data_IF_179527267052
#
_entry.id   IF_179527267052
#
_cell.length_a   1.000
_cell.length_b   1.000
_cell.length_c   1.000
_cell.angle_alpha   90.00
_cell.angle_beta   90.00
_cell.angle_gamma   90.00
#
_symmetry.space_group_name_H-M   'P 1'
#
loop_
_entity.id
_entity.type
_entity.pdbx_description
1 polymer ?
#
# COMPACT_ATOMS: atom_id res chain seq x y z
N UNK A 1 26.28 12.69 -43.27
CA UNK A 1 24.85 13.39 -43.34
C UNK A 1 24.39 13.20 -41.97
N UNK A 2 23.91 14.36 -41.17
CA UNK A 2 23.85 13.76 -39.68
C UNK A 2 22.45 13.39 -39.73
N UNK A 3 22.34 12.44 -38.70
CA UNK A 3 20.86 11.71 -38.56
C UNK A 3 20.66 12.85 -37.04
N UNK A 4 19.86 13.74 -38.13
CA UNK A 4 18.91 15.02 -36.99
C UNK A 4 17.64 14.04 -37.17
N UNK A 5 17.25 13.04 -36.47
CA UNK A 5 16.61 12.64 -35.97
C UNK A 5 15.70 13.31 -34.52
N UNK A 6 15.26 14.20 -34.19
CA UNK A 6 15.05 14.80 -32.83
C UNK A 6 14.15 13.67 -32.06
N UNK A 7 14.48 12.92 -31.48
CA UNK A 7 14.03 12.00 -30.74
C UNK A 7 12.95 12.86 -29.88
N UNK A 8 11.84 12.54 -29.87
CA UNK A 8 10.72 13.37 -29.05
C UNK A 8 10.80 12.75 -27.80
N UNK A 9 11.06 13.86 -26.92
CA UNK A 9 11.29 13.96 -25.81
C UNK A 9 9.71 13.14 -24.84
N UNK A 10 10.20 12.35 -24.05
CA UNK A 10 9.20 11.18 -23.59
C UNK A 10 8.26 12.57 -23.07
N UNK A 11 7.00 12.20 -23.02
CA UNK A 11 6.03 13.07 -21.98
C UNK A 11 5.89 12.26 -20.76
N UNK A 12 6.24 13.03 -19.55
CA UNK A 12 6.02 12.86 -18.29
C UNK A 12 4.89 12.77 -17.88
N UNK A 13 3.74 13.47 -17.91
CA UNK A 13 2.48 13.38 -17.34
C UNK A 13 1.46 13.83 -19.19
N UNK A 14 0.86 13.21 -18.96
CA UNK A 14 -0.28 13.22 -19.92
C UNK A 14 -0.94 14.81 -19.79
N UNK A 15 -1.60 15.70 -20.91
CA UNK A 15 -1.65 16.45 -20.77
C UNK A 15 -0.82 17.59 -20.19
N UNK A 16 0.35 17.93 -19.71
CA UNK A 16 1.35 18.68 -19.21
C UNK A 16 2.66 18.34 -19.14
N UNK A 17 3.10 19.00 -20.66
CA UNK A 17 4.67 18.20 -21.73
C UNK A 17 5.47 18.86 -21.06
N UNK A 18 5.56 19.78 -20.08
CA UNK A 18 6.37 20.87 -19.71
C UNK A 18 6.78 20.25 -17.91
N UNK A 19 6.04 19.69 -17.30
CA UNK A 19 6.09 18.97 -16.47
C UNK A 19 7.11 17.85 -15.81
N UNK A 20 7.73 17.75 -15.18
CA UNK A 20 9.42 17.34 -14.95
C UNK A 20 9.62 16.69 -13.43
N UNK A 21 9.74 15.68 -13.38
CA UNK A 21 9.67 15.14 -11.62
C UNK A 21 10.73 15.43 -11.21
N UNK A 22 11.99 15.91 -11.79
CA UNK A 22 13.04 16.52 -11.04
C UNK A 22 13.11 17.91 -10.76
N UNK A 23 12.44 18.66 -11.51
CA UNK A 23 12.23 20.38 -11.76
C UNK A 23 10.79 20.69 -9.90
N UNK A 24 10.24 19.59 -10.58
CA UNK A 24 8.76 19.47 -9.46
C UNK A 24 9.20 19.21 -7.85
N UNK A 25 10.38 18.30 -7.56
CA UNK A 25 11.07 17.61 -6.14
C UNK A 25 12.06 18.84 -5.87
N UNK A 26 12.64 19.20 -7.36
CA UNK A 26 13.47 21.12 -6.71
C UNK A 26 12.90 22.10 -6.43
N UNK A 27 11.25 21.99 -6.37
CA UNK A 27 10.61 22.89 -5.94
C UNK A 27 10.02 23.16 -4.91
N UNK A 28 10.78 23.85 -3.84
CA UNK A 28 9.91 23.96 -2.17
C UNK A 28 8.48 24.74 -2.23
N UNK A 29 8.34 26.12 -2.78
CA UNK A 29 7.78 26.92 -3.22
C UNK A 29 6.51 26.00 -3.91
N UNK A 30 6.89 25.59 -5.17
CA UNK A 30 5.68 24.45 -5.72
C UNK A 30 4.94 23.56 -3.83
N UNK A 31 5.50 22.80 -3.57
CA UNK A 31 5.14 21.78 -2.63
C UNK A 31 4.73 23.03 -1.71
N UNK A 32 4.60 23.85 -0.90
CA UNK A 32 4.16 24.96 0.01
C UNK A 32 2.78 25.36 -0.69
N UNK A 33 2.54 25.72 -1.84
CA UNK A 33 1.59 25.84 -2.82
C UNK A 33 0.58 24.97 -2.84
N UNK A 34 1.11 23.56 -3.08
CA UNK A 34 0.28 22.58 -3.49
C UNK A 34 -0.37 22.04 -1.96
N UNK A 35 0.69 22.04 -0.77
CA UNK A 35 0.40 22.11 0.26
C UNK A 35 -1.25 22.86 1.27
N UNK A 36 -1.00 24.00 0.73
CA UNK A 36 -1.31 25.27 0.68
C UNK A 36 -2.81 24.90 0.49
N UNK A 37 -3.30 24.57 -0.95
CA UNK A 37 -4.68 23.98 -1.71
C UNK A 37 -5.24 22.80 -0.54
N UNK A 38 -4.02 21.91 -0.26
CA UNK A 38 -4.51 20.68 0.52
C UNK A 38 -5.04 21.07 1.87
N UNK A 39 -4.86 22.39 2.57
CA UNK A 39 -5.01 22.79 3.77
C UNK A 39 -6.38 22.84 3.65
N UNK A 40 -6.72 23.49 2.93
CA UNK A 40 -8.37 24.48 2.27
C UNK A 40 -9.02 22.62 1.32
N UNK A 41 -8.70 21.66 2.12
CA UNK A 41 -9.37 20.42 0.71
C UNK A 41 -9.73 20.94 -0.34
N UNK A 42 -8.88 21.92 -1.16
CA UNK A 42 -8.84 21.83 -3.11
C UNK A 42 -7.94 20.85 -3.24
N UNK A 43 -7.87 19.78 -3.46
CA UNK A 43 -7.41 18.51 -4.18
C UNK A 43 -7.35 18.84 -5.61
N UNK A 44 -8.22 18.99 -6.10
CA UNK A 44 -7.83 19.64 -7.30
C UNK A 44 -6.88 20.77 -7.98
N UNK A 45 -7.01 21.99 -7.00
CA UNK A 45 -5.69 22.76 -7.30
C UNK A 45 -4.64 22.53 -6.84
N UNK A 46 -4.26 21.43 -6.08
CA UNK A 46 -3.15 21.01 -5.56
C UNK A 46 -2.30 20.10 -6.42
N UNK A 47 -3.31 19.41 -7.00
CA UNK A 47 -2.70 18.00 -8.32
C UNK A 47 -2.57 18.68 -9.25
N UNK A 48 -3.07 19.94 -10.03
CA UNK A 48 -3.07 20.79 -10.69
C UNK A 48 -1.87 21.45 -10.75
N UNK A 49 -1.67 22.16 -9.68
CA UNK A 49 -0.40 22.52 -9.63
C UNK A 49 0.91 21.82 -9.52
N UNK A 50 1.03 21.07 -8.84
CA UNK A 50 1.82 19.47 -8.59
C UNK A 50 2.41 19.38 -9.95
N UNK A 51 1.59 18.78 -11.15
CA UNK A 51 1.30 18.28 -12.06
C UNK A 51 1.27 19.88 -13.07
N UNK A 52 1.62 20.63 -12.68
CA UNK A 52 1.44 21.93 -13.82
C UNK A 52 0.05 21.60 -14.86
N UNK A 53 -0.88 21.10 -14.58
CA UNK A 53 -2.08 20.49 -15.65
C UNK A 53 -2.95 21.83 -15.52
N UNK A 54 -3.41 21.98 -17.17
CA UNK A 54 -4.32 22.98 -17.15
C UNK A 54 -5.58 23.43 -16.65
N UNK A 55 -5.81 24.26 -16.41
CA UNK A 55 -7.23 24.48 -15.63
C UNK A 55 -8.24 23.64 -16.83
N UNK A 56 -8.52 23.26 -18.07
CA UNK A 56 -9.41 22.67 -18.66
C UNK A 56 -9.04 21.49 -18.87
N UNK A 57 -8.37 20.37 -17.97
CA UNK A 57 -8.14 19.01 -17.93
C UNK A 57 -9.67 18.34 -18.08
N UNK A 58 -9.00 17.11 -18.61
CA UNK A 58 -10.84 16.43 -18.83
C UNK A 58 -10.18 14.98 -19.57
N UNK A 59 -8.73 14.90 -18.50
CA UNK A 59 -8.31 13.26 -18.38
C UNK A 59 -9.29 12.44 -17.34
N UNK A 60 -9.45 11.45 -17.76
CA UNK A 60 -10.17 10.50 -16.98
C UNK A 60 -9.35 9.56 -16.36
N UNK A 61 -9.52 9.46 -15.26
CA UNK A 61 -8.40 8.59 -14.00
C UNK A 61 -9.28 7.17 -13.95
N UNK A 62 -8.23 5.97 -14.01
CA UNK A 62 -8.82 4.80 -14.16
C UNK A 62 -8.30 3.96 -13.17
N UNK A 63 -9.15 3.26 -11.82
CA UNK A 63 -8.52 2.58 -11.43
C UNK A 63 -9.68 1.43 -11.05
N UNK A 64 -10.07 1.31 -9.76
CA UNK A 64 -11.56 0.66 -9.16
C UNK A 64 -12.81 1.05 -10.04
N UNK A 65 -12.98 2.66 -9.75
CA UNK A 65 -13.88 3.46 -11.01
C UNK A 65 -13.53 4.32 -11.96
N UNK A 66 -13.80 4.93 -13.17
CA UNK A 66 -13.90 6.37 -14.24
C UNK A 66 -14.11 7.71 -13.59
N UNK A 67 -12.96 8.59 -13.20
CA UNK A 67 -13.48 9.64 -12.58
C UNK A 67 -12.29 10.92 -13.24
N UNK A 68 -12.93 12.01 -13.32
CA UNK A 68 -12.13 13.49 -13.63
C UNK A 68 -11.61 13.92 -12.30
N UNK A 69 -10.88 14.77 -12.23
CA UNK A 69 -10.53 15.58 -11.46
C UNK A 69 -11.83 16.77 -10.69
N UNK A 70 -12.33 17.04 -11.33
CA UNK A 70 -13.53 18.26 -10.73
C UNK A 70 -14.30 16.72 -9.89
N UNK A 71 -14.67 15.79 -11.01
CA UNK A 71 -15.76 15.12 -10.25
C UNK A 71 -15.19 14.42 -8.61
N UNK A 72 -14.58 14.23 -8.54
CA UNK A 72 -13.64 13.85 -7.30
C UNK A 72 -13.28 15.22 -6.45
N UNK A 73 -13.10 16.40 -6.90
CA UNK A 73 -13.03 17.53 -5.80
C UNK A 73 -14.60 17.71 -5.27
N UNK A 74 -15.72 17.64 -6.42
CA UNK A 74 -16.86 17.52 -5.75
C UNK A 74 -17.22 16.96 -4.73
N UNK A 75 -16.98 15.21 -4.94
CA UNK A 75 -17.01 14.20 -3.89
C UNK A 75 -16.38 14.58 -2.44
N UNK A 76 -15.01 15.38 -2.51
CA UNK A 76 -14.01 15.44 -1.45
C UNK A 76 -15.42 16.69 -0.49
N UNK A 77 -15.87 17.46 -1.42
CA UNK A 77 -17.09 18.62 -0.66
C UNK A 77 -18.33 17.91 0.08
N UNK A 78 -18.13 16.84 -0.23
CA UNK A 78 -19.70 16.11 0.34
C UNK A 78 -18.98 15.71 1.73
N UNK A 79 -17.97 15.14 1.97
CA UNK A 79 -17.41 14.90 3.64
C UNK A 79 -17.83 13.83 3.80
N UNK A 80 -18.51 13.27 4.73
CA UNK A 80 -18.88 11.56 5.06
C UNK A 80 -20.01 11.60 4.79
N UNK A 81 -21.08 12.22 3.97
CA UNK A 81 -22.16 12.27 3.64
C UNK A 81 -22.36 10.98 2.64
N UNK A 82 -23.13 10.15 2.71
CA UNK A 82 -23.34 8.92 1.71
C UNK A 82 -22.65 7.80 2.81
N UNK A 83 -22.01 7.77 3.50
CA UNK A 83 -21.27 7.27 4.00
C UNK A 83 -20.03 7.05 2.89
N UNK A 84 -19.69 8.22 2.57
CA UNK A 84 -18.13 7.51 1.74
C UNK A 84 -16.91 8.08 3.01
N UNK A 85 -16.76 8.35 4.09
CA UNK A 85 -16.18 7.96 5.10
C UNK A 85 -16.51 6.68 6.10
N UNK A 86 -17.31 5.89 5.25
CA UNK A 86 -17.72 4.63 6.78
C UNK A 86 -16.35 3.57 6.26
N UNK A 87 -15.28 3.97 7.30
CA UNK A 87 -14.24 2.68 7.13
C UNK A 87 -14.43 1.37 8.16
N UNK A 88 -14.98 2.41 9.15
CA UNK A 88 -14.67 1.12 10.46
C UNK A 88 -16.32 0.56 10.45
N UNK A 89 -16.43 -0.37 11.17
CA UNK A 89 -17.90 -1.35 10.94
C UNK A 89 -17.93 -1.80 12.33
N UNK A 90 -18.95 -2.24 13.08
CA UNK A 90 -19.43 -2.83 14.15
C UNK A 90 -19.01 -4.36 13.70
N UNK A 91 -19.29 -5.30 15.14
CA UNK A 91 -18.97 -7.00 14.85
C UNK A 91 -20.68 -7.04 14.48
N UNK A 92 -20.80 -8.11 13.25
CA UNK A 92 -21.99 -8.42 12.83
C UNK A 92 -22.80 -8.65 14.10
N UNK A 93 -24.11 -8.17 14.24
CA UNK A 93 -25.17 -8.91 15.06
C UNK A 93 -25.35 -10.29 14.86
N UNK A 94 -25.18 -10.86 15.81
CA UNK A 94 -25.66 -12.53 15.96
C UNK A 94 -27.48 -12.70 16.05
N UNK A 95 -27.99 -12.26 15.52
CA UNK A 95 -29.60 -13.02 15.36
C UNK A 95 -30.37 -12.20 16.58
N UNK A 96 -30.67 -11.00 16.68
CA UNK A 96 -32.09 -10.25 17.50
C UNK A 96 -33.26 -11.72 17.16
N UNK A 97 -33.11 -12.17 18.76
CA UNK A 97 -34.77 -13.08 18.61
C UNK A 97 -35.95 -12.03 18.01
N UNK A 98 -36.51 -12.95 17.43
CA UNK A 98 -37.68 -12.43 16.40
C UNK A 98 -38.71 -11.69 17.47
N UNK A 99 -38.95 -10.52 17.39
CA UNK A 99 -40.26 -9.78 17.62
C UNK A 99 -40.88 -10.62 17.76
N UNK A 100 -41.97 -11.07 19.55
CA UNK A 100 -42.61 -11.68 19.36
C UNK A 100 -43.91 -10.83 18.66
N UNK A 101 -44.88 -11.30 17.36
CA UNK A 101 -45.58 -10.28 17.63
C UNK A 101 -46.60 -9.76 18.13
N UNK A 102 -47.09 -8.75 18.62
CA UNK A 102 -47.83 -8.08 19.51
C UNK A 102 -49.15 -8.84 19.30
N UNK A 103 -49.59 -8.95 20.62
CA UNK A 103 -51.02 -9.45 20.69
C UNK A 103 -51.43 -8.47 19.91
N UNK A 104 -52.96 -8.87 19.18
CA UNK A 104 -54.04 -8.38 18.45
C UNK A 104 -54.85 -8.75 18.61
N UNK A 105 -55.56 -8.12 19.57
CA UNK A 105 -57.22 -8.46 19.92
C UNK A 105 -57.99 -8.53 18.86
N UNK A 106 -58.63 -9.65 18.66
CA UNK A 106 -59.17 -10.35 17.75
C UNK A 106 -60.69 -9.67 18.63
N UNK A 107 -61.92 -9.07 17.50
CA UNK A 107 -63.24 -9.24 17.79
C UNK A 107 -63.72 -9.55 16.86
N UNK A 108 -64.76 -11.02 16.78
CA UNK A 108 -65.05 -11.32 15.80
C UNK A 108 -66.92 -10.87 14.81
N UNK A 109 -67.02 -11.32 13.49
CA UNK A 109 -68.57 -11.59 12.79
C UNK A 109 -68.17 -11.92 11.93
N UNK A 110 -68.47 -13.00 11.20
CA UNK A 110 -69.48 -13.69 10.40
C UNK A 110 -69.07 -13.85 9.29
N UNK A 111 -68.70 -15.42 8.68
CA UNK A 111 -68.91 -16.14 7.71
C UNK A 111 -69.86 -15.85 5.95
N UNK A 112 -69.23 -17.18 5.17
CA UNK A 112 -68.02 -18.01 4.71
C UNK A 112 -68.14 -17.89 3.63
N UNK A 113 -66.63 -18.39 2.94
CA UNK A 113 -67.01 -18.91 1.57
C UNK A 113 -65.36 -19.46 0.69
N UNK A 114 -65.46 -20.72 0.97
CA UNK A 114 -63.89 -21.21 0.36
C UNK A 114 -63.55 -21.31 -0.41
N UNK A 115 -62.13 -21.79 -0.75
CA UNK A 115 -60.82 -22.19 -1.39
C UNK A 115 -59.83 -22.93 -0.89
N UNK A 116 -59.62 -24.04 -1.57
CA UNK A 116 -58.63 -24.84 -0.98
C UNK A 116 -57.40 -24.50 -1.57
N UNK A 117 -56.17 -24.26 -0.45
CA UNK A 117 -54.81 -24.76 -0.42
C UNK A 117 -53.91 -23.95 -1.18
N UNK A 118 -53.39 -23.03 -1.69
CA UNK A 118 -52.17 -22.69 -2.35
C UNK A 118 -50.73 -22.77 -0.78
N UNK A 119 -49.95 -23.41 -1.13
CA UNK A 119 -48.69 -23.64 -0.34
C UNK A 119 -48.13 -22.34 -0.18
N UNK A 120 -48.06 -21.55 0.67
CA UNK A 120 -47.16 -20.77 0.64
C UNK A 120 -45.58 -21.11 1.20
N UNK A 121 -44.90 -20.87 0.23
CA UNK A 121 -43.10 -21.28 0.29
C UNK A 121 -42.65 -20.04 0.82
N UNK A 122 -41.95 -21.39 2.40
CA UNK A 122 -41.44 -20.77 3.76
C UNK A 122 -41.18 -18.91 2.75
N UNK A 123 -40.75 -17.87 3.52
CA UNK A 123 -40.34 -16.90 3.13
C UNK A 123 -38.71 -16.89 3.38
N UNK A 124 -38.00 -16.39 2.50
CA UNK A 124 -36.78 -16.42 2.21
C UNK A 124 -36.36 -16.06 3.83
N UNK A 125 -34.90 -16.37 4.71
CA UNK A 125 -34.50 -16.34 5.89
C UNK A 125 -33.83 -15.06 5.68
N UNK A 126 -34.16 -14.01 7.09
CA UNK A 126 -33.83 -12.43 7.06
C UNK A 126 -32.14 -12.60 6.47
N UNK A 127 -32.21 -11.60 5.83
CA UNK A 127 -31.10 -11.43 5.37
C UNK A 127 -29.70 -11.37 6.59
N UNK A 128 -28.65 -11.52 6.35
CA UNK A 128 -27.96 -11.22 7.59
C UNK A 128 -28.02 -9.32 7.51
N UNK A 129 -28.09 -9.05 8.85
CA UNK A 129 -28.06 -7.48 8.91
C UNK A 129 -26.68 -7.11 8.45
N UNK A 130 -25.91 -5.92 7.60
CA UNK A 130 -24.93 -5.45 7.58
C UNK A 130 -24.05 -4.82 9.02
N UNK A 131 -23.30 -4.99 8.98
CA UNK A 131 -22.41 -4.48 10.07
C UNK A 131 -22.54 -3.36 10.06
N UNK A 132 -23.10 -2.46 11.21
CA UNK A 132 -22.93 -1.06 11.80
C UNK A 132 -21.59 -0.30 11.81
N UNK A 133 -21.93 1.34 10.79
CA UNK A 133 -20.78 1.67 10.57
C UNK A 133 -20.47 2.54 11.83
N UNK A 134 -18.63 2.45 12.57
CA UNK A 134 -18.32 3.17 13.64
C UNK A 134 -18.55 4.45 13.14
N UNK A 135 -18.47 5.66 14.36
CA UNK A 135 -17.74 6.96 14.08
C UNK A 135 -16.28 7.22 13.79
N UNK A 136 -16.44 8.12 12.98
CA UNK A 136 -14.87 8.23 12.48
C UNK A 136 -13.97 8.92 13.36
N UNK A 137 -12.60 8.25 13.53
CA UNK A 137 -11.57 8.28 14.64
C UNK A 137 -11.66 9.87 14.91
N UNK A 138 -11.27 10.15 16.38
CA UNK A 138 -10.57 11.42 16.01
C UNK A 138 -9.39 12.21 15.38
N UNK A 139 -9.41 13.45 15.16
CA UNK A 139 -8.09 14.26 14.50
C UNK A 139 -6.72 13.82 14.74
N UNK A 140 -6.50 13.86 16.44
CA UNK A 140 -5.49 13.63 17.12
C UNK A 140 -5.25 11.84 16.66
N UNK A 141 -6.05 11.01 16.35
CA UNK A 141 -5.68 9.55 16.54
C UNK A 141 -5.67 9.36 15.10
N UNK A 142 -5.44 10.45 13.85
CA UNK A 142 -5.22 10.31 12.59
C UNK A 142 -4.11 10.94 12.63
N UNK A 143 -3.70 12.04 12.98
CA UNK A 143 -2.28 12.50 13.56
C UNK A 143 -1.13 11.55 14.07
N UNK A 144 -1.65 10.66 15.19
CA UNK A 144 -1.18 9.90 15.90
C UNK A 144 -0.32 8.74 14.82
N UNK A 145 -1.71 8.32 14.23
CA UNK A 145 -0.76 7.23 12.74
C UNK A 145 -0.29 7.73 11.91
N UNK A 146 -0.20 8.95 11.26
CA UNK A 146 0.27 9.51 10.20
C UNK A 146 1.87 9.89 10.95
N UNK A 147 1.82 9.71 12.14
CA UNK A 147 3.10 10.08 12.81
C UNK A 147 3.96 8.51 12.92
N UNK A 148 3.59 7.24 12.54
CA UNK A 148 4.22 6.15 12.58
C UNK A 148 5.23 6.25 11.11
N UNK A 149 5.06 6.83 9.90
CA UNK A 149 5.86 7.33 8.84
C UNK A 149 6.35 8.61 8.60
N UNK A 150 6.54 9.30 9.57
CA UNK A 150 7.23 10.90 9.59
C UNK A 150 8.45 9.71 9.30
N UNK A 151 9.28 10.37 8.68
CA UNK A 151 11.25 9.76 8.60
C UNK A 151 12.05 10.50 9.22
N UNK A 152 11.14 11.36 10.21
CA UNK A 152 11.92 11.77 11.79
C UNK A 152 11.01 11.00 13.08
N UNK A 153 10.70 9.99 13.14
CA UNK A 153 10.46 9.33 14.02
C UNK A 153 10.69 7.66 13.92
N UNK A 154 11.18 6.87 14.65
CA UNK A 154 11.44 5.69 14.43
C UNK A 154 9.70 4.61 14.58
N UNK A 155 9.69 4.63 12.79
CA UNK A 155 8.12 3.54 13.20
C UNK A 155 8.11 2.75 14.19
N UNK A 156 8.79 2.02 14.50
CA UNK A 156 8.57 0.65 15.62
C UNK A 156 8.30 1.16 17.02
N UNK A 157 8.93 2.91 17.30
CA UNK A 157 8.79 3.63 18.87
C UNK A 157 7.33 4.13 18.35
N UNK A 158 7.13 4.70 17.34
CA UNK A 158 5.91 5.61 16.81
C UNK A 158 4.67 4.65 16.96
N UNK A 159 5.16 3.47 16.35
CA UNK A 159 3.98 2.67 16.30
C UNK A 159 3.42 2.40 17.74
N UNK A 160 4.38 2.08 18.55
CA UNK A 160 4.52 1.24 20.22
C UNK A 160 3.57 1.86 21.13
N UNK A 161 3.90 3.26 20.96
CA UNK A 161 3.51 4.73 21.50
C UNK A 161 2.18 5.24 20.91
N UNK A 162 1.51 4.76 19.57
CA UNK A 162 0.26 4.62 19.12
C UNK A 162 -0.43 3.68 19.61
N UNK A 163 -0.42 2.47 20.10
CA UNK A 163 -0.95 1.47 20.85
C UNK A 163 -0.97 2.07 22.29
N UNK A 164 0.26 2.24 22.67
CA UNK A 164 0.43 2.27 24.37
C UNK A 164 -1.04 3.29 24.74
N UNK A 165 -0.75 4.80 24.17
CA UNK A 165 -1.14 5.80 24.40
C UNK A 165 -2.21 5.86 24.40
N UNK A 166 -3.31 5.13 23.70
CA UNK A 166 -4.47 4.69 23.47
C UNK A 166 -5.40 4.35 24.58
N UNK A 167 -6.54 4.90 24.61
CA UNK A 167 -7.93 4.73 25.56
C UNK A 167 -8.10 3.08 25.39
N UNK A 168 -8.29 2.07 26.61
CA UNK A 168 -8.47 1.04 26.53
C UNK A 168 -10.25 0.84 25.30
N UNK A 169 -10.16 -0.03 24.20
CA UNK A 169 -11.23 -0.59 24.10
C UNK A 169 -11.73 0.71 22.59
N UNK A 170 -10.90 1.71 22.45
CA UNK A 170 -10.55 2.73 21.23
C UNK A 170 -10.46 2.14 19.92
N UNK A 171 -10.39 2.37 18.71
CA UNK A 171 -10.57 2.26 17.78
C UNK A 171 -8.80 2.20 17.30
N UNK A 172 -8.20 3.30 17.66
CA UNK A 172 -6.50 3.60 17.76
C UNK A 172 -6.14 2.35 18.61
N UNK A 173 -6.38 2.16 19.80
CA UNK A 173 -5.73 0.87 20.12
C UNK A 173 -6.05 -0.67 19.81
N UNK A 174 -7.08 -0.70 19.01
CA UNK A 174 -7.50 -2.13 17.64
C UNK A 174 -6.53 -1.60 16.67
N UNK A 175 -6.26 -0.47 15.94
CA UNK A 175 -5.33 0.11 15.28
C UNK A 175 -4.03 -0.63 15.47
N UNK A 176 -3.69 0.18 16.61
CA UNK A 176 -1.96 -0.24 16.60
C UNK A 176 -2.05 -1.60 17.05
N UNK A 177 -2.76 -2.25 17.74
CA UNK A 177 -2.62 -3.95 18.08
C UNK A 177 -2.30 -4.40 17.01
N UNK A 178 -3.45 -4.06 15.99
CA UNK A 178 -3.44 -5.19 14.64
C UNK A 178 -2.32 -4.69 13.76
N UNK A 179 -1.61 -3.29 13.58
CA UNK A 179 -0.30 -3.43 12.65
C UNK A 179 0.49 -3.94 13.88
N UNK A 180 0.87 -3.54 14.91
CA UNK A 180 2.02 -4.54 15.76
C UNK A 180 2.11 -6.04 15.73
N UNK A 181 0.68 -6.29 15.42
CA UNK A 181 0.52 -8.04 14.91
C UNK A 181 1.41 -8.73 13.76
N UNK A 182 1.57 -7.60 13.08
CA UNK A 182 1.50 -7.77 11.45
C UNK A 182 3.30 -7.55 11.57
N UNK A 183 3.32 -6.73 12.35
CA UNK A 183 5.01 -5.76 12.13
C UNK A 183 5.81 -7.51 12.71
N UNK A 184 6.84 -7.23 11.53
CA UNK A 184 7.85 -8.49 11.73
C UNK A 184 9.07 -8.33 11.26
N UNK A 185 10.64 -8.00 11.96
CA UNK A 185 11.47 -8.20 11.37
C UNK A 185 12.55 -9.35 11.67
N UNK A 186 12.95 -9.84 11.09
CA UNK A 186 13.63 -11.11 11.50
C UNK A 186 14.80 -10.98 12.37
N UNK A 187 15.60 -11.30 13.28
CA UNK A 187 16.77 -10.60 13.91
C UNK A 187 18.11 -11.03 13.24
N UNK A 188 18.23 -11.80 12.31
CA UNK A 188 19.47 -12.23 11.65
C UNK A 188 19.75 -11.24 10.73
N UNK A 189 18.68 -10.31 10.19
CA UNK A 189 18.89 -8.97 9.26
C UNK A 189 19.66 -8.18 10.01
N UNK A 190 19.68 -8.01 11.63
CA UNK A 190 20.57 -6.86 12.45
C UNK A 190 20.24 -5.39 11.64
N UNK A 191 18.78 -5.48 11.44
CA UNK A 191 18.86 -3.91 10.59
C UNK A 191 19.00 -2.66 11.67
N UNK A 192 19.56 -1.50 11.43
CA UNK A 192 19.81 -0.05 11.62
C UNK A 192 18.83 0.80 11.36
N UNK A 193 17.54 0.23 11.52
CA UNK A 193 16.95 1.80 10.48
C UNK A 193 17.06 3.22 10.97
N UNK A 194 17.76 3.75 10.10
CA UNK A 194 18.11 5.38 11.44
C UNK A 194 16.99 6.24 10.51
N UNK A 195 16.66 7.70 12.07
CA UNK A 195 15.72 8.23 11.43
C UNK A 195 15.95 9.44 10.41
N UNK A 196 15.53 10.10 10.07
CA UNK A 196 16.08 11.10 9.00
C UNK A 196 16.42 12.54 10.33
N UNK A 197 17.55 12.94 9.72
CA UNK A 197 18.00 14.31 10.98
C UNK A 197 17.71 15.50 10.23
N UNK A 198 17.15 16.48 10.87
CA UNK A 198 17.12 17.87 10.75
C UNK A 198 18.10 18.11 9.73
N UNK A 199 19.50 18.08 9.92
CA UNK A 199 20.80 18.69 9.48
C UNK A 199 20.77 17.77 7.76
N UNK A 200 20.10 16.83 7.45
CA UNK A 200 19.93 15.71 6.24
C UNK A 200 18.61 15.41 6.60
N UNK A 201 17.80 15.78 5.82
CA UNK A 201 16.32 15.26 5.79
C UNK A 201 16.04 14.80 4.82
N UNK A 202 15.68 13.57 4.69
CA UNK A 202 15.06 12.37 3.85
C UNK A 202 14.30 12.84 2.61
N UNK A 203 14.05 12.78 1.48
CA UNK A 203 14.14 12.84 -0.33
C UNK A 203 12.90 13.30 0.27
N UNK A 204 12.19 14.38 -0.52
CA UNK A 204 11.22 14.42 -0.76
C UNK A 204 9.80 13.39 -0.98
N UNK A 205 8.88 13.42 -0.65
CA UNK A 205 8.08 12.59 -1.01
C UNK A 205 6.52 12.66 -1.28
N UNK A 206 6.12 13.62 -2.24
CA UNK A 206 4.71 14.37 -2.67
C UNK A 206 3.65 13.35 -1.89
N UNK A 207 4.00 12.12 -2.41
CA UNK A 207 2.81 11.30 -2.44
C UNK A 207 2.01 11.07 -0.90
N UNK A 208 3.46 10.71 -0.03
CA UNK A 208 3.24 10.70 1.34
C UNK A 208 2.45 12.16 1.85
N UNK A 209 2.83 13.41 1.69
CA UNK A 209 2.16 14.38 1.40
C UNK A 209 0.56 14.46 1.25
N UNK A 210 -0.20 13.92 0.17
CA UNK A 210 -1.62 13.77 -0.61
C UNK A 210 -1.93 12.31 0.47
N UNK A 211 -1.46 11.94 0.68
CA UNK A 211 -1.79 10.69 1.60
C UNK A 211 -2.59 11.04 3.04
N UNK A 212 -1.24 11.65 3.48
CA UNK A 212 -1.72 12.11 4.88
C UNK A 212 -2.56 12.90 4.77
N UNK A 213 -2.97 14.04 3.72
CA UNK A 213 -4.40 14.86 3.35
C UNK A 213 -5.21 14.22 3.40
N UNK A 214 -5.17 12.40 2.44
CA UNK A 214 -6.55 11.84 2.44
C UNK A 214 -6.70 11.37 3.81
N UNK A 215 -5.73 10.72 4.68
CA UNK A 215 -5.91 10.27 5.74
C UNK A 215 -7.12 11.43 6.26
N UNK A 216 -6.52 12.46 7.04
CA UNK A 216 -7.10 13.42 7.35
C UNK A 216 -8.49 13.44 6.97
N UNK A 217 -8.88 13.99 5.23
CA UNK A 217 -9.93 14.58 4.88
C UNK A 217 -10.95 13.57 5.02
N UNK A 218 -10.16 12.60 4.80
CA UNK A 218 -11.24 11.11 4.74
C UNK A 218 -11.70 10.40 5.90
N UNK A 219 -11.01 11.03 6.99
CA UNK A 219 -11.18 10.39 8.52
C UNK A 219 -10.56 8.85 8.76
N UNK A 220 -9.46 9.00 8.36
CA UNK A 220 -9.15 7.56 8.85
C UNK A 220 -7.69 7.37 9.48
N UNK A 221 -7.66 6.44 10.36
CA UNK A 221 -6.95 6.21 11.27
C UNK A 221 -5.97 5.20 11.12
N UNK A 222 -6.07 4.20 10.26
CA UNK A 222 -5.06 3.18 9.66
C UNK A 222 -6.11 1.92 10.16
N UNK A 223 -5.58 1.03 9.30
CA UNK A 223 -6.67 -0.39 9.31
C UNK A 223 -6.61 -1.34 10.51
N UNK A 224 -7.01 -1.90 10.32
CA UNK A 224 -8.11 -3.32 11.89
C UNK A 224 -9.05 -3.85 11.07
N UNK A 225 -9.56 -5.06 12.06
CA UNK A 225 -10.46 -5.55 11.84
C UNK A 225 -11.75 -4.95 11.85
N UNK A 226 -11.78 -4.07 12.03
CA UNK A 226 -12.97 -2.69 11.91
C UNK A 226 -12.87 -2.40 10.80
N UNK A 227 -11.62 -2.32 10.13
CA UNK A 227 -12.04 -1.87 8.45
C UNK A 227 -11.90 -2.82 7.86
N UNK A 228 -11.67 -3.77 7.99
CA UNK A 228 -11.89 -4.93 7.42
C UNK A 228 -12.94 -5.28 7.05
N UNK A 229 -13.88 -5.43 8.65
CA UNK A 229 -15.39 -5.98 8.25
C UNK A 229 -16.12 -4.71 6.35
N UNK A 230 -15.54 -4.07 6.42
CA UNK A 230 -16.23 -2.94 5.49
C UNK A 230 -16.50 -3.99 4.32
N UNK A 231 -17.08 -3.56 3.33
CA UNK A 231 -17.13 -3.48 1.92
C UNK A 231 -16.18 -3.16 1.29
N UNK A 232 -15.32 -4.14 0.62
CA UNK A 232 -13.91 -3.67 -0.34
C UNK A 232 -14.57 -2.42 -0.99
N UNK A 233 -13.94 -1.45 -0.80
CA UNK A 233 -14.57 0.00 -1.24
C UNK A 233 -13.26 0.96 -1.50
N UNK A 234 -13.14 1.60 -2.16
CA UNK A 234 -11.96 3.09 -1.49
C UNK A 234 -12.77 4.01 -2.39
N UNK A 235 -12.28 5.14 -1.46
CA UNK A 235 -12.60 6.55 -2.54
C UNK A 235 -12.38 7.05 -3.36
N UNK A 236 -13.05 7.87 -3.72
CA UNK A 236 -13.28 8.15 -5.70
C UNK A 236 -11.85 9.15 -5.60
N UNK A 237 -10.71 9.85 -4.94
CA UNK A 237 -9.69 10.11 -4.76
C UNK A 237 -9.03 9.21 -4.93
N UNK A 238 -8.72 7.66 -4.62
CA UNK A 238 -7.55 6.80 -5.09
C UNK A 238 -7.19 6.66 -6.22
N UNK A 239 -8.40 6.73 -7.63
CA UNK A 239 -7.58 6.68 -9.28
C UNK A 239 -6.72 8.10 -9.15
N UNK A 240 -6.71 9.33 -8.94
CA UNK A 240 -5.89 10.25 -8.88
C UNK A 240 -4.54 10.15 -8.10
N UNK A 241 -4.67 9.93 -6.70
CA UNK A 241 -3.23 9.58 -6.70
C UNK A 241 -2.48 8.34 -7.21
N UNK A 242 -3.31 7.34 -7.67
CA UNK A 242 -2.92 5.99 -8.08
C UNK A 242 -1.86 6.68 -9.61
N UNK A 243 -2.73 7.13 -10.23
CA UNK A 243 -2.60 7.84 -11.42
C UNK A 243 -1.07 8.72 -11.53
N UNK A 244 -1.33 9.27 -10.43
CA UNK A 244 -0.20 10.24 -10.15
C UNK A 244 1.25 10.00 -9.65
N UNK A 245 1.11 8.97 -8.25
CA UNK A 245 2.02 8.71 -7.53
C UNK A 245 2.34 7.33 -7.73
N UNK A 246 1.30 6.09 -7.96
CA UNK A 246 1.49 4.74 -8.14
C UNK A 246 0.64 4.18 -6.86
N UNK A 247 0.63 2.88 -6.94
CA UNK A 247 -0.60 2.53 -6.18
C UNK A 247 -0.02 2.56 -4.80
N UNK A 248 0.56 2.12 -4.51
CA UNK A 248 1.23 2.27 -2.75
C UNK A 248 2.65 3.37 -2.49
N UNK A 249 2.60 4.00 -1.00
CA UNK A 249 2.98 5.06 -0.94
C UNK A 249 5.20 4.12 0.01
N UNK A 250 5.69 4.43 -0.75
CA UNK A 250 6.72 4.36 0.30
C UNK A 250 6.75 5.12 1.20
N UNK A 251 7.68 4.27 2.14
CA UNK A 251 7.68 5.04 3.67
C UNK A 251 9.38 4.78 4.12
N UNK A 252 10.02 6.17 4.60
CA UNK A 252 11.50 6.07 5.11
C UNK A 252 11.84 4.40 5.53
N UNK A 253 10.97 3.65 6.28
CA UNK A 253 11.30 2.70 6.89
C UNK A 253 11.44 1.70 5.87
N UNK A 254 10.85 1.20 5.13
CA UNK A 254 10.11 0.87 3.66
C UNK A 254 11.68 1.10 2.75
N UNK A 255 12.07 2.18 2.60
CA UNK A 255 13.10 2.72 1.76
C UNK A 255 14.64 2.13 1.78
N UNK A 256 14.76 2.44 3.56
CA UNK A 256 16.23 1.70 4.61
C UNK A 256 16.25 0.65 4.33
N UNK A 257 15.23 -0.17 4.50
CA UNK A 257 14.81 -1.73 4.69
C UNK A 257 15.17 -2.24 3.24
N UNK A 258 14.78 -1.63 1.98
CA UNK A 258 15.20 -2.16 0.70
C UNK A 258 16.39 -1.84 0.26
N UNK A 259 17.16 -0.52 1.07
CA UNK A 259 18.86 -0.60 0.53
C UNK A 259 19.95 -1.38 1.53
N UNK A 260 19.36 -1.68 2.84
CA UNK A 260 20.20 -2.69 3.90
C UNK A 260 19.72 -3.95 2.87
N UNK A 261 19.03 -4.94 2.48
CA UNK A 261 18.78 -5.98 2.30
C UNK A 261 18.99 -6.26 0.56
N UNK A 262 19.07 -5.22 -0.03
CA UNK A 262 20.09 -5.13 -1.78
C UNK A 262 21.75 -4.98 -1.39
N UNK A 263 22.17 -4.44 -0.09
CA UNK A 263 23.17 -4.95 0.53
C UNK A 263 24.51 -4.50 -1.08
N UNK A 264 24.21 -2.93 -1.80
CA UNK A 264 24.42 -2.95 -2.84
C UNK A 264 24.30 -3.72 -4.45
N UNK A 265 23.19 -4.51 -4.21
CA UNK A 265 22.93 -5.30 -5.43
C UNK A 265 21.68 -4.24 -6.27
N UNK A 266 21.80 -4.29 -7.13
CA UNK A 266 20.73 -3.93 -8.15
C UNK A 266 19.55 -4.16 -7.35
N UNK A 267 18.30 -3.54 -7.38
CA UNK A 267 16.89 -3.65 -6.83
C UNK A 267 16.09 -3.49 -8.82
N UNK A 268 16.15 -4.76 -9.23
CA UNK A 268 14.61 -4.57 -10.01
C UNK A 268 13.85 -4.35 -9.95
N UNK A 269 12.87 -3.38 -10.03
CA UNK A 269 11.30 -2.94 -9.91
C UNK A 269 10.58 -3.22 -11.25
N UNK A 270 9.63 -4.46 -10.62
CA UNK A 270 9.35 -5.41 -12.09
C UNK A 270 7.78 -4.80 -11.61
N UNK A 271 7.11 -4.55 -13.26
CA UNK A 271 5.65 -4.32 -12.93
C UNK A 271 6.15 -2.60 -12.40
N UNK A 272 7.28 -1.63 -12.61
CA UNK A 272 7.19 -0.51 -11.65
C UNK A 272 6.61 0.37 -12.26
N UNK A 273 5.26 -0.11 -13.38
CA UNK A 273 4.35 1.11 -13.39
C UNK A 273 4.89 2.47 -14.03
N UNK A 274 4.26 3.19 -13.55
CA UNK A 274 4.95 4.77 -13.43
C UNK A 274 6.01 4.91 -13.16
N UNK A 275 6.97 4.16 -12.29
CA UNK A 275 8.33 3.98 -11.47
C UNK A 275 8.08 5.29 -10.62
N UNK A 276 7.17 5.61 -9.91
CA UNK A 276 7.37 6.09 -8.37
C UNK A 276 8.41 5.60 -7.24
N UNK A 277 8.09 3.99 -7.11
CA UNK A 277 8.94 3.29 -6.40
C UNK A 277 10.27 3.57 -6.68
N UNK A 278 10.69 3.21 -7.78
CA UNK A 278 12.29 3.36 -8.97
C UNK A 278 12.79 4.85 -8.59
N UNK A 279 12.17 5.80 -8.73
CA UNK A 279 12.08 7.23 -8.27
C UNK A 279 12.63 7.53 -6.64
N UNK A 280 11.93 7.48 -6.09
CA UNK A 280 12.01 7.43 -4.78
C UNK A 280 13.45 6.49 -4.19
N UNK A 281 13.14 5.52 -4.58
CA UNK A 281 14.74 4.79 -4.31
C UNK A 281 15.82 4.83 -4.76
N UNK A 282 16.19 5.66 -5.99
CA UNK A 282 17.12 6.19 -6.89
C UNK A 282 17.69 7.50 -6.13
N UNK A 283 16.77 8.59 -5.49
CA UNK A 283 16.65 9.67 -4.83
C UNK A 283 17.37 8.98 -3.47
N UNK A 284 16.82 7.85 -2.82
CA UNK A 284 17.40 7.57 -1.15
C UNK A 284 18.28 6.78 -1.73
N UNK A 285 19.00 5.81 -2.53
CA UNK A 285 19.97 5.47 -2.59
C UNK A 285 21.11 6.80 -2.34
N UNK A 286 21.08 7.85 -3.71
CA UNK A 286 21.61 9.20 -3.62
C UNK A 286 22.25 9.68 -2.03
N UNK A 287 21.02 9.82 -1.48
CA UNK A 287 20.55 10.73 -0.07
C UNK A 287 21.58 10.10 0.48
N UNK A 288 21.85 7.96 0.61
CA UNK A 288 23.19 7.97 1.18
C UNK A 288 24.52 7.41 0.65
N UNK A 289 24.54 8.18 0.18
CA UNK A 289 25.87 7.94 -0.88
C UNK A 289 26.79 9.23 -0.78
N UNK A 290 28.39 8.52 0.00
CA UNK A 290 29.24 9.20 0.88
C UNK A 290 29.65 10.33 0.57
N UNK A 291 29.42 11.90 0.88
CA UNK A 291 29.72 13.27 0.37
C UNK A 291 30.79 13.26 -0.33
N UNK A 292 31.48 13.29 -1.57
CA UNK A 292 32.89 13.70 -2.12
C UNK A 292 33.83 14.33 -0.64
N UNK A 293 34.73 13.61 -0.46
CA UNK A 293 35.62 14.18 0.24
C UNK A 293 36.01 16.23 -0.21
N UNK A 294 35.87 16.69 0.89
CA UNK A 294 36.38 18.53 0.57
C UNK A 294 37.79 18.35 0.56
N UNK A 295 38.39 18.86 -0.78
CA UNK A 295 39.37 19.06 -0.82
C UNK A 295 40.87 19.20 -0.13
N UNK A 296 40.69 18.78 1.55
CA UNK A 296 41.33 19.06 2.37
C UNK A 296 41.61 17.55 3.29
N UNK A 297 41.04 16.28 3.12
CA UNK A 297 40.84 15.59 4.01
C UNK A 297 41.86 14.14 3.16
N UNK A 298 43.16 14.09 3.77
CA UNK A 298 43.64 13.09 3.64
C UNK A 298 43.79 12.07 4.60
N UNK A 299 42.85 10.98 4.05
CA UNK A 299 43.09 9.94 5.13
C UNK A 299 42.16 8.88 4.54
N UNK A 300 42.71 7.90 3.85
CA UNK A 300 42.34 7.01 3.10
C UNK A 300 41.13 6.36 3.66
N UNK A 301 39.81 6.73 3.39
CA UNK A 301 38.39 5.95 3.57
C UNK A 301 37.82 4.76 2.75
N UNK A 302 37.76 3.92 3.37
CA UNK A 302 37.17 2.46 2.44
C UNK A 302 36.42 3.02 1.50
N UNK A 303 36.45 2.89 0.64
CA UNK A 303 35.94 2.50 -0.79
C UNK A 303 34.20 2.98 -0.07
N UNK A 304 33.80 3.70 -0.93
CA UNK A 304 32.02 4.18 -0.72
C UNK A 304 31.36 2.94 -1.59
N UNK A 305 30.54 2.33 -1.28
CA UNK A 305 29.79 1.25 -1.35
C UNK A 305 29.04 1.87 -2.78
N UNK A 306 29.01 1.10 -3.78
CA UNK A 306 28.18 1.52 -5.05
C UNK A 306 26.75 2.18 -4.36
N UNK A 307 26.06 3.20 -5.42
CA UNK A 307 24.75 3.09 -5.38
C UNK A 307 23.92 1.84 -5.68
N UNK A 308 23.42 1.25 -5.23
CA UNK A 308 22.40 0.09 -5.89
C UNK A 308 21.78 0.56 -6.76
N UNK A 309 21.88 0.40 -8.25
CA UNK A 309 20.90 0.50 -9.02
C UNK A 309 19.91 0.04 -8.64
N UNK A 310 18.86 1.07 -9.55
CA UNK A 310 17.18 0.48 -9.30
C UNK A 310 16.77 0.70 -11.20
N UNK A 311 16.15 -0.58 -11.04
CA UNK A 311 16.31 -0.62 -12.95
C UNK A 311 14.69 -0.93 -13.22
N UNK A 312 13.75 -0.07 -13.42
CA UNK A 312 12.29 -0.27 -13.24
C UNK A 312 12.51 -1.59 -14.65
N UNK A 313 11.18 -1.82 -15.11
CA UNK A 313 10.61 -2.89 -16.07
C UNK A 313 8.94 -2.90 -15.91
N UNK A 314 8.38 -2.62 -17.23
CA UNK A 314 7.15 -3.02 -17.01
C UNK A 314 7.16 -3.39 -18.67
N UNK A 315 5.77 -3.79 -18.64
CA UNK A 315 5.08 -4.79 -19.94
C UNK A 315 4.05 -3.73 -20.17
N UNK A 316 3.96 -2.29 -19.75
CA UNK A 316 2.84 -1.12 -20.48
C UNK A 316 1.85 -1.72 -20.43
N UNK A 317 1.36 -2.64 -20.16
CA UNK A 317 -0.29 -2.76 -19.94
C UNK A 317 -1.09 -1.99 -19.41
N UNK A 318 -0.84 -1.63 -18.18
CA UNK A 318 -1.74 -0.21 -17.93
C UNK A 318 -0.78 1.15 -18.27
N UNK A 319 -1.86 2.38 -18.23
CA UNK A 319 -1.69 3.54 -18.45
C UNK A 319 -1.86 4.19 -17.30
N UNK A 320 -0.74 5.17 -17.43
CA UNK A 320 -0.35 5.92 -16.14
C UNK A 320 -0.02 7.55 -16.81
N UNK A 321 -1.09 8.50 -15.87
CA UNK A 321 -1.00 9.70 -16.39
C UNK A 321 0.37 10.12 -16.34
N UNK A 322 0.93 9.59 -15.11
CA UNK A 322 2.26 10.82 -15.21
C UNK A 322 3.17 9.36 -15.09
N UNK A 323 4.42 9.12 -15.18
CA UNK A 323 5.41 9.00 -14.96
C UNK A 323 7.06 9.24 -14.76
N UNK A 324 7.19 8.68 -13.63
CA UNK A 324 8.40 9.61 -12.84
C UNK A 324 9.67 9.37 -13.17
N UNK A 325 10.10 7.88 -13.99
CA UNK A 325 11.14 7.71 -14.77
C UNK A 325 11.12 7.83 -16.30
N UNK A 326 12.11 7.92 -16.73
CA UNK A 326 12.06 7.82 -18.46
C UNK A 326 12.60 6.51 -18.70
N UNK A 327 13.02 5.92 -18.28
CA UNK A 327 14.13 4.77 -18.81
C UNK A 327 13.45 3.46 -18.21
N UNK A 328 12.14 3.19 -17.79
CA UNK A 328 11.71 1.85 -17.88
C UNK A 328 11.64 1.17 -19.29
N UNK A 329 12.09 -0.16 -18.86
CA UNK A 329 12.38 -1.01 -19.81
C UNK A 329 10.99 -1.38 -19.81
N UNK A 330 10.67 -1.45 -21.21
CA UNK A 330 9.34 -2.16 -21.24
C UNK A 330 9.43 -3.21 -21.99
N UNK A 331 8.89 -4.32 -21.44
CA UNK A 331 9.35 -5.89 -21.65
C UNK A 331 8.22 -6.91 -20.90
N UNK A 332 8.03 -7.78 -21.34
CA UNK A 332 7.42 -9.16 -20.60
C UNK A 332 8.59 -9.31 -19.53
N UNK A 333 8.17 -9.56 -17.94
CA UNK A 333 8.90 -9.42 -17.21
C UNK A 333 9.68 -10.47 -16.72
N UNK A 334 9.00 -11.70 -16.75
CA UNK A 334 9.30 -13.44 -16.65
C UNK A 334 10.47 -13.43 -18.25
N UNK A 335 10.46 -13.08 -19.07
CA UNK A 335 11.37 -13.48 -20.42
C UNK A 335 12.18 -12.38 -20.36
N UNK A 336 12.30 -11.11 -19.77
CA UNK A 336 13.14 -10.32 -18.94
C UNK A 336 14.30 -10.97 -17.77
N UNK A 337 13.38 -11.34 -16.72
CA UNK A 337 14.25 -12.13 -15.94
C UNK A 337 15.09 -13.33 -16.32
N UNK A 338 14.62 -14.31 -16.86
CA UNK A 338 15.08 -15.61 -17.67
C UNK A 338 15.94 -15.51 -19.02
N UNK A 339 15.60 -14.65 -19.97
CA UNK A 339 16.80 -14.52 -20.57
C UNK A 339 17.36 -13.25 -20.93
N UNK A 340 17.01 -12.17 -20.17
CA UNK A 340 17.56 -10.64 -20.19
C UNK A 340 18.70 -11.10 -19.22
N UNK A 341 18.50 -11.23 -18.14
CA UNK A 341 19.07 -11.01 -16.68
C UNK A 341 19.84 -12.71 -16.46
N UNK A 342 19.60 -14.16 -17.01
CA UNK A 342 19.96 -15.06 -16.57
C UNK A 342 19.56 -15.25 -15.27
N UNK A 343 17.70 -15.28 -15.08
CA UNK A 343 17.57 -15.43 -13.37
C UNK A 343 17.24 -14.67 -12.86
N UNK A 344 18.55 -13.45 -13.11
CA UNK A 344 19.32 -12.21 -12.17
C UNK A 344 19.17 -12.50 -10.19
N UNK A 345 20.07 -13.46 -10.57
CA UNK A 345 20.83 -14.00 -9.51
C UNK A 345 21.54 -12.89 -8.31
N UNK A 346 21.60 -11.93 -9.37
CA UNK A 346 22.85 -11.04 -8.84
C UNK A 346 21.72 -9.78 -8.13
N UNK A 347 20.53 -9.93 -8.21
CA UNK A 347 19.74 -8.41 -7.60
C UNK A 347 18.86 -9.06 -6.70
N UNK A 348 18.46 -8.09 -6.00
CA UNK A 348 16.77 -7.85 -5.14
C UNK A 348 15.43 -7.53 -6.75
N UNK A 349 14.48 -9.20 -6.69
CA UNK A 349 13.22 -8.35 -6.96
C UNK A 349 12.56 -8.00 -6.16
N UNK A 350 12.19 -7.02 -6.90
CA UNK A 350 10.79 -6.10 -6.27
C UNK A 350 9.52 -5.87 -7.19
N UNK A 351 8.58 -6.14 -6.41
CA UNK A 351 6.95 -6.36 -7.20
C UNK A 351 6.38 -5.22 -6.28
N UNK A 352 6.07 -4.18 -7.13
CA UNK A 352 4.80 -3.42 -6.13
C UNK A 352 3.69 -3.97 -6.73
N UNK A 353 2.58 -3.70 -5.93
CA UNK A 353 1.60 -3.55 -5.97
C UNK A 353 0.78 -4.84 -7.53
N UNK A 354 1.08 -5.98 -6.68
CA UNK A 354 1.64 -6.87 -8.16
C UNK A 354 -0.35 -7.51 -8.63
N UNK A 355 -0.61 -7.21 -9.56
CA UNK A 355 -1.89 -7.50 -9.76
C UNK A 355 -2.55 -9.27 -9.59
N UNK A 356 -4.09 -8.83 -9.45
CA UNK A 356 -4.22 -10.38 -9.02
C UNK A 356 -4.41 -11.59 -10.36
N UNK A 357 -4.76 -11.13 -11.32
CA UNK A 357 -5.18 -12.15 -12.50
C UNK A 357 -6.26 -12.70 -12.46
N UNK A 358 -6.33 -13.69 -13.47
CA UNK A 358 -7.92 -14.39 -13.37
C UNK A 358 -9.13 -13.80 -13.05
N UNK A 359 -9.58 -12.64 -13.47
CA UNK A 359 -10.42 -11.97 -13.43
C UNK A 359 -10.80 -11.32 -14.39
N UNK A 360 -11.84 -10.43 -14.87
CA UNK A 360 -12.16 -9.83 -16.06
C UNK A 360 -10.72 -9.62 -17.22
N UNK A 361 -9.76 -9.26 -16.42
CA UNK A 361 -8.80 -9.07 -16.63
C UNK A 361 -7.83 -10.43 -17.54
N UNK A 362 -8.27 -11.56 -17.13
CA UNK A 362 -7.74 -12.31 -17.66
C UNK A 362 -6.69 -13.11 -17.11
N UNK A 363 -6.03 -14.51 -17.55
CA UNK A 363 -4.78 -15.00 -17.01
C UNK A 363 -5.31 -15.87 -15.54
N UNK A 364 -4.06 -16.07 -14.72
CA UNK A 364 -4.50 -17.11 -14.22
C UNK A 364 -4.56 -16.12 -12.47
N UNK A 365 -4.97 -16.79 -11.75
CA UNK A 365 -5.11 -15.76 -10.11
C UNK A 365 -3.10 -15.40 -9.57
N UNK A 366 -2.99 -14.81 -9.34
CA UNK A 366 -1.75 -14.40 -8.88
C UNK A 366 -0.31 -15.32 -9.72
N UNK A 367 -0.77 -14.60 -11.34
CA UNK A 367 -0.26 -15.39 -12.54
C UNK A 367 1.41 -14.15 -12.80
N UNK A 368 0.94 -13.36 -12.71
CA UNK A 368 1.95 -12.40 -12.40
C UNK A 368 3.38 -12.57 -11.75
N UNK A 369 2.84 -12.91 -10.33
CA UNK A 369 3.58 -12.84 -9.00
C UNK A 369 4.33 -14.34 -9.14
N UNK A 370 3.42 -15.29 -9.56
CA UNK A 370 3.95 -17.03 -9.92
C UNK A 370 4.80 -16.83 -11.05
N UNK A 371 4.85 -16.20 -12.22
CA UNK A 371 5.82 -16.24 -13.13
C UNK A 371 7.02 -15.57 -12.54
N UNK A 372 7.07 -14.35 -11.87
CA UNK A 372 8.21 -13.41 -11.40
C UNK A 372 8.82 -14.85 -10.60
N UNK A 373 8.15 -15.34 -9.48
CA UNK A 373 8.89 -16.36 -8.68
C UNK A 373 9.60 -17.46 -9.13
N UNK A 374 8.62 -18.21 -10.32
CA UNK A 374 9.08 -19.29 -11.32
C UNK A 374 10.39 -18.36 -12.39
N UNK A 375 10.66 -17.53 -12.36
CA UNK A 375 11.65 -16.37 -13.74
C UNK A 375 12.94 -16.04 -12.80
N UNK A 376 12.86 -15.74 -11.43
CA UNK A 376 13.79 -15.51 -10.44
C UNK A 376 14.96 -16.52 -9.82
N UNK A 377 16.13 -16.62 -10.05
CA UNK A 377 16.73 -17.37 -9.52
C UNK A 377 18.19 -16.76 -8.52
N UNK A 378 17.18 -15.89 -8.06
CA UNK A 378 18.13 -14.55 -6.80
C UNK A 378 17.52 -15.01 -5.60
N UNK A 379 18.15 -14.20 -4.95
CA UNK A 379 18.09 -14.94 -3.16
C UNK A 379 16.89 -13.81 -2.22
N UNK A 380 16.85 -13.24 -2.61
CA UNK A 380 15.64 -11.86 -2.13
C UNK A 380 14.41 -11.37 -3.34
N UNK A 381 13.69 -11.31 -2.26
CA UNK A 381 12.32 -10.97 -3.23
C UNK A 381 11.34 -9.79 -2.17
N UNK A 382 11.53 -8.71 -2.61
CA UNK A 382 10.47 -7.77 -1.95
C UNK A 382 9.11 -7.54 -2.83
N UNK A 383 8.51 -7.45 -1.55
CA UNK A 383 6.84 -7.24 -2.30
C UNK A 383 6.08 -6.50 -1.57
N UNK A 384 5.52 -5.27 -2.33
CA UNK A 384 4.88 -4.26 -1.56
C UNK A 384 3.28 -4.48 -2.13
N UNK A 385 2.26 -4.95 -1.24
CA UNK A 385 0.94 -4.93 -1.52
C UNK A 385 -0.10 -4.72 -0.03
N UNK A 386 -0.93 -5.20 -0.42
CA UNK A 386 -1.75 -5.84 0.85
C UNK A 386 -1.50 -6.66 1.72
N UNK A 387 -1.75 -6.41 2.70
CA UNK A 387 -1.65 -7.39 4.07
C UNK A 387 -3.00 -7.79 4.63
N UNK A 388 -4.13 -7.78 4.02
CA UNK A 388 -4.78 -8.49 4.38
C UNK A 388 -6.28 -9.13 3.16
N UNK A 389 -7.22 -9.63 3.34
CA UNK A 389 -7.98 -10.49 2.10
C UNK A 389 -8.43 -9.51 1.22
N UNK A 390 -8.48 -8.96 1.46
CA UNK A 390 -8.64 -7.07 0.26
C UNK A 390 -9.21 -7.88 -1.02
N UNK A 391 -8.47 -8.50 -1.56
CA UNK A 391 -8.20 -9.25 -2.65
C UNK A 391 -7.27 -7.97 -3.84
N UNK A 392 -7.09 -7.20 -3.51
CA UNK A 392 -6.69 -6.00 -4.37
C UNK A 392 -5.04 -6.56 -5.15
N UNK A 393 -4.27 -7.14 -3.96
CA UNK A 393 -2.73 -7.52 -4.97
C UNK A 393 -2.68 -8.99 -4.89
N UNK A 394 -1.76 -9.65 -5.51
CA UNK A 394 -1.44 -10.60 -5.82
C UNK A 394 -2.14 -11.88 -6.08
N UNK A 395 -3.36 -12.05 -5.48
CA UNK A 395 -4.56 -12.77 -4.90
C UNK A 395 -5.60 -12.60 -4.50
N UNK A 396 -6.74 -13.18 -4.79
CA UNK A 396 -7.88 -12.42 -3.96
C UNK A 396 -8.61 -12.95 -2.31
N UNK A 397 -8.03 -14.13 -2.37
CA UNK A 397 -8.45 -14.75 -0.63
C UNK A 397 -7.30 -15.22 0.09
N UNK A 398 -6.22 -14.90 -0.36
CA UNK A 398 -4.95 -14.64 0.03
C UNK A 398 -3.92 -13.18 0.16
N UNK A 399 -3.51 -13.62 1.18
CA UNK A 399 -1.77 -12.26 1.65
C UNK A 399 -0.69 -12.77 1.37
N UNK A 400 -0.01 -12.23 0.71
CA UNK A 400 1.74 -12.43 -0.20
C UNK A 400 2.21 -13.30 1.05
N UNK A 401 2.25 -13.70 2.72
CA UNK A 401 2.92 -14.42 3.70
C UNK A 401 2.17 -15.17 3.46
N UNK A 402 0.79 -15.54 3.60
CA UNK A 402 0.37 -17.09 3.16
C UNK A 402 0.07 -17.68 2.23
N UNK A 403 0.80 -17.16 1.11
CA UNK A 403 0.93 -17.49 -0.38
C UNK A 403 2.62 -18.31 -0.45
N UNK A 404 3.61 -17.47 0.26
CA UNK A 404 4.96 -17.92 0.56
C UNK A 404 4.83 -18.68 1.15
N UNK A 405 4.31 -18.54 2.55
CA UNK A 405 4.53 -19.80 3.35
C UNK A 405 3.95 -21.41 2.77
N UNK A 406 2.05 -21.21 1.70
CA UNK A 406 1.93 -22.22 1.80
C UNK A 406 2.71 -22.91 0.45
N UNK A 407 3.04 -22.29 -0.56
CA UNK A 407 3.75 -22.64 -1.95
C UNK A 407 5.19 -22.62 -1.70
N UNK A 408 5.91 -22.13 -1.01
CA UNK A 408 7.30 -21.69 -1.21
C UNK A 408 7.92 -21.76 0.03
N UNK A 409 7.30 -22.40 1.70
CA UNK A 409 7.90 -22.48 2.61
C UNK A 409 8.78 -23.00 3.07
N UNK A 410 8.87 -24.33 1.70
CA UNK A 410 10.60 -25.13 2.33
C UNK A 410 11.67 -24.07 1.49
N UNK A 411 11.72 -23.04 1.25
CA UNK A 411 12.98 -22.43 0.25
C UNK A 411 12.63 -20.94 0.69
N UNK A 412 11.81 -20.51 1.02
CA UNK A 412 11.76 -18.85 0.98
C UNK A 412 11.11 -18.69 2.42
N UNK A 413 11.99 -17.93 3.41
CA UNK A 413 11.67 -17.44 4.81
C UNK A 413 11.50 -15.90 5.27
N UNK A 414 9.98 -15.64 5.07
CA UNK A 414 9.48 -14.11 6.03
C UNK A 414 10.78 -13.27 6.70
N UNK A 415 11.58 -12.35 5.97
CA UNK A 415 12.32 -12.05 7.02
C UNK A 415 12.03 -10.53 7.38
N UNK A 416 11.14 -10.02 6.34
CA UNK A 416 10.11 -8.43 6.72
C UNK A 416 9.40 -8.66 6.47
N UNK A 417 8.27 -8.23 7.14
CA UNK A 417 6.86 -7.02 7.56
C UNK A 417 6.85 -6.31 7.97
N UNK A 418 6.20 -4.83 7.38
CA UNK A 418 6.47 -3.61 7.52
C UNK A 418 5.35 -3.00 7.29
N UNK A 419 4.42 -2.12 8.14
CA UNK A 419 3.06 -1.39 7.54
C UNK A 419 3.50 -0.32 6.53
N UNK A 420 3.04 -0.02 5.35
CA UNK A 420 3.35 1.28 4.65
C UNK A 420 2.14 2.79 4.94
N UNK A 421 2.36 3.46 4.56
CA UNK A 421 1.16 4.71 4.66
C UNK A 421 0.13 3.80 3.67
N UNK A 422 -0.56 3.67 4.46
CA UNK A 422 -2.07 3.07 3.68
C UNK A 422 -3.21 4.19 3.14
N UNK A 423 -3.85 4.18 2.18
CA UNK A 423 -4.94 5.28 1.51
C UNK A 423 -6.05 4.59 2.47
N UNK A 424 -7.23 5.47 2.72
CA UNK A 424 -7.99 5.22 3.43
C UNK A 424 -8.79 3.53 2.88
N UNK A 425 -8.89 3.10 3.54
CA UNK A 425 -9.11 1.40 3.20
C UNK A 425 -8.78 0.52 2.90
N UNK A 426 -7.38 1.17 2.62
CA UNK A 426 -6.58 0.05 2.57
C UNK A 426 -5.59 -0.03 3.81
N UNK A 427 -4.98 -2.00 3.62
CA UNK A 427 -3.98 -1.80 4.57
C UNK A 427 -2.77 -2.53 3.72
N UNK A 428 -1.34 -1.56 3.44
CA UNK A 428 -0.54 -1.27 2.48
C UNK A 428 0.67 -2.21 3.87
N UNK A 429 1.76 -2.46 3.49
CA UNK A 429 2.73 -3.58 3.77
C UNK A 429 4.22 -3.65 2.66
N UNK A 430 5.58 -3.59 3.41
CA UNK A 430 6.40 -4.51 2.68
C UNK A 430 6.61 -5.69 3.39
N UNK A 431 6.42 -6.78 2.14
CA UNK A 431 7.45 -7.79 3.11
C UNK A 431 8.86 -8.01 1.98
N UNK A 432 9.68 -8.84 2.84
CA UNK A 432 11.12 -9.43 2.45
C UNK A 432 10.57 -10.81 2.41
N UNK A 433 10.98 -11.55 1.48
CA UNK A 433 11.75 -12.87 1.45
C UNK A 433 13.04 -13.53 1.05
N UNK A 434 13.71 -14.00 1.81
CA UNK A 434 14.78 -14.35 1.50
C UNK A 434 15.00 -16.20 1.59
N UNK A 435 15.82 -16.82 0.61
CA UNK A 435 16.56 -18.04 0.49
C UNK A 435 17.88 -18.51 0.45
N UNK A 436 18.42 -19.40 0.72
CA UNK A 436 20.00 -19.98 0.09
C UNK A 436 20.48 -19.39 1.73
N UNK A 437 21.87 -18.96 1.17
CA UNK A 437 22.76 -18.42 2.50
C UNK A 437 22.04 -17.02 3.02
N UNK A 438 21.10 -16.41 1.98
CA UNK A 438 21.08 -15.05 3.17
C UNK A 438 19.28 -15.13 3.81
N UNK A 439 18.98 -16.36 3.53
CA UNK A 439 17.64 -16.45 4.11
C UNK A 439 17.80 -17.50 5.06
N UNK A 440 17.67 -16.68 7.12
CA UNK A 440 17.58 -17.97 7.88
C UNK A 440 17.08 -19.51 7.48
N UNK A 441 17.99 -20.95 8.00
CA UNK A 441 17.48 -22.07 7.71
C UNK A 441 16.31 -21.95 7.32
N UNK A 442 15.04 -23.03 6.43
CA UNK A 442 13.95 -23.11 6.37
C UNK A 442 12.95 -23.67 7.45
N UNK A 443 14.38 -24.17 8.72
CA UNK A 443 13.92 -25.28 9.60
C UNK A 443 15.27 -25.39 10.69
N UNK A 444 14.50 -24.72 12.17
CA UNK A 444 14.87 -25.44 13.17
C UNK A 444 13.75 -25.51 14.44
N UNK A 445 12.92 -26.20 14.48
CA UNK A 445 12.48 -26.70 15.66
C UNK A 445 12.16 -28.00 15.57
N UNK A 446 13.15 -28.98 16.07
CA UNK A 446 13.48 -30.24 16.45
C UNK A 446 12.94 -30.33 17.79
N UNK A 447 12.65 -29.59 18.69
CA UNK A 447 12.35 -29.39 19.83
C UNK A 447 10.93 -29.81 20.43
N UNK A 448 10.31 -29.50 19.89
CA UNK A 448 8.77 -28.95 20.81
C UNK A 448 7.85 -29.50 19.73
N UNK A 449 8.06 -30.49 18.46
CA UNK A 449 6.70 -31.06 17.86
C UNK A 449 5.32 -30.81 17.29
N UNK A 450 5.65 -29.08 17.76
CA UNK A 450 4.26 -28.44 17.36
C UNK A 450 4.47 -27.18 16.77
N UNK A 451 3.42 -27.04 15.69
CA UNK A 451 2.79 -26.00 14.93
C UNK A 451 2.96 -24.59 15.74
N UNK A 452 3.70 -23.52 16.00
CA UNK A 452 3.16 -22.59 16.63
C UNK A 452 2.17 -21.81 16.02
N UNK A 453 1.08 -21.96 17.58
CA UNK A 453 -0.16 -21.11 17.69
C UNK A 453 0.60 -19.53 17.70
N UNK A 454 -0.68 -19.18 16.86
CA UNK A 454 -1.00 -18.05 16.49
C UNK A 454 -0.33 -17.26 18.63
N UNK A 455 0.41 -16.14 18.69
CA UNK A 455 0.93 -15.73 20.08
C UNK A 455 -0.18 -15.69 20.75
N UNK A 456 -0.79 -16.50 21.42
CA UNK A 456 -1.59 -16.39 22.64
C UNK A 456 -1.00 -15.91 23.96
N UNK A 457 -0.63 -14.38 24.29
CA UNK A 457 -0.03 -13.73 25.28
C UNK A 457 -1.07 -14.86 26.49
N UNK A 458 -1.20 -15.57 27.01
CA UNK A 458 -1.82 -16.33 28.18
C UNK A 458 -1.11 -15.35 29.18
N UNK A 459 -1.88 -14.03 29.59
CA UNK A 459 -3.11 -14.28 31.08
C UNK A 459 -1.74 -15.05 32.35
N UNK A 460 -1.95 -14.66 33.61
CA UNK A 460 -1.05 -15.25 34.99
C UNK A 460 -0.02 -14.79 35.53
N UNK A 461 -0.19 -13.53 36.17
CA UNK A 461 -0.36 -13.58 37.72
C UNK A 461 -0.21 -12.60 38.06
N UNK A 462 -1.69 -12.16 38.70
CA UNK A 462 -1.46 -10.65 40.19
C UNK A 462 -1.85 -9.37 39.59
#
# INVERSE_FOLDING_TARGET
MAPNGSKKQPIYCEGSPSWNPDAYLADPELHARAAAHLANNDLKSAIAASFSLRATDAYVYHAIVSVTLPQVQHVVSLGGAHGLHNWYYGEPTAHAPASLPAHRDTNESSAPATNPASESSPAPPPRPQEPSALPPPPQADIEAYLSIFNPTNSAATALKNYTANAKKGSLRREIGTYLSSKRFIHPSLNLSIQRAKPSKPAPANPYLNFLAWASRNLEWAGPSDSSARGRPSSHHVLPILMHHFGCACPSHEALEILRAVASGREIIDMGSGNGYWTRLLRDYHAFHAPTPPSSSASKASKPAAPIPLVTPVDSAQSSWRTSWVRDTLIADGATYLKTTRSGARDAVLLLVYPIVGGGVAGGREGGFTRNMLDAYDGDTVAVVGTQNHNGYTGFRDMTMDEFMAREHGDEWVKVVQVPLPSFPGKDEALYVFQRGSRGPSPHVDKQTGALNPVDQSKQENT
#
